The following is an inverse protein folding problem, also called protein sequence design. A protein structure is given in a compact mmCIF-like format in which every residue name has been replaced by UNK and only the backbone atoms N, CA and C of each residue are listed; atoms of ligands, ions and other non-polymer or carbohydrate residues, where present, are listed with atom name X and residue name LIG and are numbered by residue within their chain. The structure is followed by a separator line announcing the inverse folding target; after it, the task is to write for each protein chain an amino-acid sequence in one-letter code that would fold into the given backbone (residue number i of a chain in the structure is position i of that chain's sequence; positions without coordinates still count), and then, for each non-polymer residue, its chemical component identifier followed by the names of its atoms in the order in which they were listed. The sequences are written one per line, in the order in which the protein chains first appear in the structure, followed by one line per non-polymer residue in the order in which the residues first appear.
data_IF_343803634998
#
_entry.id   IF_343803634998
#
_cell.length_a   1.000
_cell.length_b   1.000
_cell.length_c   1.000
_cell.angle_alpha   90.00
_cell.angle_beta   90.00
_cell.angle_gamma   90.00
#
_symmetry.space_group_name_H-M   'P 1'
#
loop_
_entity.id
_entity.type
_entity.pdbx_description
1 polymer ?
#
# COMPACT_ATOMS: atom_id res chain seq x y z
N UNK A 1 17.20 14.40 8.33
CA UNK A 1 17.24 14.54 9.87
C UNK A 1 16.89 15.62 10.70
N UNK A 2 16.08 16.23 10.12
CA UNK A 2 15.44 17.34 10.87
C UNK A 2 14.66 17.30 11.55
N UNK A 3 13.66 15.81 12.21
CA UNK A 3 13.14 15.88 13.59
C UNK A 3 14.17 15.41 14.61
N UNK A 4 14.74 14.16 14.01
CA UNK A 4 16.50 14.33 15.06
C UNK A 4 16.46 15.30 15.54
N UNK A 5 16.99 16.56 15.06
CA UNK A 5 17.63 17.39 15.48
C UNK A 5 16.70 18.25 16.09
N UNK A 6 15.60 18.52 15.57
CA UNK A 6 14.32 18.95 16.84
C UNK A 6 14.36 18.25 18.40
N UNK A 7 14.55 17.29 18.51
CA UNK A 7 14.63 16.16 19.29
C UNK A 7 16.27 16.06 20.27
N UNK A 8 16.92 17.06 19.72
CA UNK A 8 18.54 16.84 20.20
C UNK A 8 18.87 15.74 20.22
N UNK A 9 18.48 14.49 19.18
CA UNK A 9 19.19 13.50 18.94
C UNK A 9 20.11 12.95 17.86
N UNK A 10 21.06 12.30 17.89
CA UNK A 10 22.10 11.69 17.33
C UNK A 10 21.23 9.97 16.26
N UNK A 11 20.63 10.84 15.46
CA UNK A 11 20.23 9.74 14.32
C UNK A 11 21.01 9.01 13.07
N UNK A 12 21.01 7.39 13.30
CA UNK A 12 21.81 6.51 12.06
C UNK A 12 20.20 5.92 11.24
N UNK A 13 20.64 5.82 10.07
CA UNK A 13 19.69 5.12 9.14
C UNK A 13 20.33 3.85 8.91
N UNK A 14 19.43 2.65 8.80
CA UNK A 14 19.61 1.67 8.39
C UNK A 14 18.79 0.95 7.50
N UNK A 15 19.14 -0.12 6.53
CA UNK A 15 18.36 -0.47 5.62
C UNK A 15 18.07 -1.85 6.24
N UNK A 16 16.48 -2.33 5.97
CA UNK A 16 15.96 -3.59 6.82
C UNK A 16 14.81 -3.91 5.51
N UNK A 17 14.49 -5.21 5.40
CA UNK A 17 13.78 -5.75 4.75
C UNK A 17 12.33 -5.31 5.44
N UNK A 18 11.73 -5.49 5.03
CA UNK A 18 10.07 -4.84 4.86
C UNK A 18 9.27 -5.39 5.48
N UNK A 19 9.55 -6.80 5.48
CA UNK A 19 9.43 -8.10 5.98
C UNK A 19 9.52 -8.38 7.24
N UNK A 20 10.25 -8.23 7.80
CA UNK A 20 11.42 -8.07 9.00
C UNK A 20 11.12 -6.80 10.00
N UNK A 21 10.66 -5.52 9.27
CA UNK A 21 10.67 -4.81 9.76
C UNK A 21 10.36 -4.35 11.19
N UNK A 22 8.97 -5.14 11.88
CA UNK A 22 8.52 -4.76 12.76
C UNK A 22 9.04 -5.98 13.83
N UNK A 23 9.41 -7.32 13.64
CA UNK A 23 9.97 -8.14 14.73
C UNK A 23 11.33 -7.81 14.93
N UNK A 24 12.14 -6.97 13.86
CA UNK A 24 13.37 -6.40 14.17
C UNK A 24 12.91 -5.46 15.29
N UNK A 25 12.56 -4.73 14.92
CA UNK A 25 11.62 -2.93 16.36
C UNK A 25 12.02 -4.02 17.55
N UNK A 26 10.98 -5.17 17.23
CA UNK A 26 10.37 -6.19 18.97
C UNK A 26 11.60 -6.30 19.65
N UNK A 27 12.81 -6.83 18.85
CA UNK A 27 13.74 -7.47 19.45
C UNK A 27 14.85 -6.31 19.48
N UNK A 28 14.37 -5.16 19.43
CA UNK A 28 15.64 -3.90 19.44
C UNK A 28 16.95 -3.58 18.92
N UNK A 29 17.14 -4.01 17.18
CA UNK A 29 17.57 -3.57 16.74
C UNK A 29 17.71 -2.42 16.30
N UNK A 30 16.79 -1.17 16.48
CA UNK A 30 16.27 0.20 15.66
C UNK A 30 15.64 0.53 16.94
N UNK A 31 15.21 1.71 17.07
CA UNK A 31 14.30 2.44 17.49
C UNK A 31 13.31 3.01 16.96
N UNK A 32 13.31 3.49 15.81
CA UNK A 32 12.36 3.53 15.29
C UNK A 32 12.19 2.99 13.79
N UNK A 33 10.92 2.98 12.96
CA UNK A 33 10.36 3.05 11.81
C UNK A 33 10.00 4.47 11.56
N UNK A 34 10.86 4.52 10.28
CA UNK A 34 10.09 5.78 9.26
C UNK A 34 10.35 5.16 7.43
N UNK A 35 9.34 4.28 7.18
CA UNK A 35 9.50 3.78 6.14
C UNK A 35 8.26 4.05 5.49
N UNK A 36 7.55 4.83 5.45
CA UNK A 36 5.79 4.81 5.10
C UNK A 36 5.22 4.21 5.36
N UNK A 37 5.12 3.46 6.63
CA UNK A 37 4.29 2.27 7.26
C UNK A 37 3.10 3.22 7.37
N UNK A 38 1.74 2.72 6.91
CA UNK A 38 0.39 2.90 7.22
C UNK A 38 -0.20 2.56 8.55
N UNK A 39 -0.41 3.44 9.35
CA UNK A 39 -1.37 3.27 11.29
C UNK A 39 -2.64 2.10 10.67
N UNK A 40 -2.27 1.13 10.87
CA UNK A 40 -3.12 0.04 11.22
C UNK A 40 -3.66 -0.53 12.19
N UNK A 41 -4.78 -1.25 12.75
CA UNK A 41 -5.15 -1.48 14.36
C UNK A 41 -4.47 -2.55 14.65
N UNK A 42 -4.14 -3.76 13.38
CA UNK A 42 -3.60 -5.02 13.80
C UNK A 42 -1.80 -4.39 13.81
N UNK A 43 -1.57 -3.70 13.46
CA UNK A 43 -0.14 -3.21 13.39
C UNK A 43 0.58 -2.19 14.93
N UNK A 44 -1.12 -1.24 15.47
CA UNK A 44 -1.00 -0.76 16.24
C UNK A 44 -1.32 -2.12 17.75
N UNK A 45 -1.99 -2.85 18.00
CA UNK A 45 -1.81 -4.09 18.09
C UNK A 45 -0.10 -4.63 19.31
N UNK A 46 0.40 -4.54 18.63
CA UNK A 46 1.91 -5.20 17.61
C UNK A 46 2.95 -3.61 18.26
N UNK A 47 2.68 -2.61 18.16
CA UNK A 47 3.50 -1.50 17.63
C UNK A 47 3.00 -0.12 18.54
N UNK A 48 3.90 0.90 19.19
CA UNK A 48 3.30 2.36 19.21
C UNK A 48 3.41 2.97 17.91
N UNK A 49 2.85 3.98 17.97
CA UNK A 49 3.03 5.12 16.21
C UNK A 49 2.96 6.29 17.45
N UNK A 50 3.90 7.00 16.43
CA UNK A 50 3.69 9.07 16.55
C UNK A 50 2.28 9.31 15.86
N UNK A 51 2.39 10.59 16.03
CA UNK A 51 1.09 11.11 15.33
C UNK A 51 1.57 11.44 13.98
N UNK A 52 0.84 11.12 13.14
CA UNK A 52 1.02 10.86 11.44
C UNK A 52 1.74 12.15 10.93
N UNK A 53 3.01 11.84 10.43
CA UNK A 53 3.74 12.91 9.43
C UNK A 53 3.72 12.95 8.35
N UNK A 54 2.67 12.68 7.62
CA UNK A 54 2.24 12.25 6.37
C UNK A 54 1.07 11.59 5.98
N UNK A 55 0.11 11.73 4.84
CA UNK A 55 -1.13 11.02 4.55
C UNK A 55 -0.87 10.82 2.88
N UNK A 56 -1.67 9.57 3.02
CA UNK A 56 -0.97 8.77 1.37
C UNK A 56 -2.50 8.67 1.52
N UNK A 57 -2.66 8.19 -0.01
CA UNK A 57 -4.10 7.39 -0.66
C UNK A 57 -3.44 6.51 -1.45
N UNK A 58 -4.16 5.29 -1.72
CA UNK A 58 -3.97 4.18 -2.63
C UNK A 58 -4.45 5.03 -3.85
N UNK A 59 -3.82 4.49 -4.93
CA UNK A 59 -4.33 4.72 -6.24
C UNK A 59 -3.94 3.31 -7.51
N UNK A 60 -4.94 3.06 -7.94
CA UNK A 60 -4.46 1.81 -9.62
C UNK A 60 -3.94 2.17 -10.12
N UNK A 61 -2.78 1.39 -10.58
CA UNK A 61 -1.95 2.26 -11.57
C UNK A 61 -2.35 1.05 -13.01
N UNK A 62 -2.85 1.63 -14.02
CA UNK A 62 -3.03 0.04 -15.23
C UNK A 62 -2.14 0.54 -16.40
N UNK A 63 -1.98 -0.65 -16.97
CA UNK A 63 -1.17 -0.03 -18.14
C UNK A 63 -2.07 0.70 -19.65
N UNK A 64 -2.05 1.45 -20.36
CA UNK A 64 -2.65 2.51 -21.14
C UNK A 64 -3.50 1.44 -21.91
N UNK A 65 -2.57 0.49 -22.51
CA UNK A 65 -2.95 -0.30 -23.46
C UNK A 65 -3.57 -1.01 -23.49
N UNK A 66 -4.39 -1.64 -22.10
CA UNK A 66 -5.42 -2.38 -21.68
C UNK A 66 -6.80 -1.55 -22.11
N UNK A 67 -7.12 0.02 -22.47
CA UNK A 67 -8.10 0.61 -22.69
C UNK A 67 -8.79 0.38 -21.62
N UNK A 68 -8.49 0.24 -20.71
CA UNK A 68 -9.92 0.23 -19.27
C UNK A 68 -10.09 1.94 -19.25
N UNK A 69 -11.27 1.99 -18.85
CA UNK A 69 -12.08 3.04 -18.47
C UNK A 69 -11.78 3.53 -17.38
N UNK A 70 -10.61 4.46 -16.66
CA UNK A 70 -10.75 4.92 -15.65
C UNK A 70 -11.57 5.77 -14.88
N UNK A 71 -12.54 6.41 -15.62
CA UNK A 71 -13.88 6.90 -14.58
C UNK A 71 -12.83 8.12 -14.14
N UNK A 72 -13.79 9.11 -13.29
CA UNK A 72 -13.22 9.39 -12.51
C UNK A 72 -11.69 9.62 -11.61
N UNK A 73 -10.76 10.11 -12.16
CA UNK A 73 -9.44 9.65 -11.37
C UNK A 73 -8.87 10.63 -10.54
N UNK A 74 -10.04 11.95 -10.31
CA UNK A 74 -9.77 12.53 -8.93
C UNK A 74 -11.23 12.10 -7.40
N UNK A 75 -12.14 11.54 -7.93
CA UNK A 75 -12.74 10.86 -7.01
C UNK A 75 -12.01 9.97 -5.89
N UNK A 76 -12.40 10.15 -4.66
CA UNK A 76 -12.03 9.59 -3.71
C UNK A 76 -12.84 8.94 -2.69
N UNK A 77 -12.42 7.76 -2.81
CA UNK A 77 -13.13 6.42 -1.84
C UNK A 77 -12.62 6.31 0.00
N UNK A 78 -13.66 6.64 0.45
CA UNK A 78 -13.33 6.82 1.61
C UNK A 78 -13.52 4.92 2.41
N UNK A 79 -13.02 4.28 2.61
CA UNK A 79 -13.08 3.29 3.12
C UNK A 79 -13.26 2.85 4.61
N UNK A 80 -13.31 3.90 5.16
CA UNK A 80 -13.40 4.21 6.79
C UNK A 80 -15.32 4.07 6.46
N UNK A 81 -16.03 4.69 5.98
CA UNK A 81 -17.03 5.00 5.70
C UNK A 81 -17.80 4.74 4.67
N UNK A 82 -18.42 3.15 4.47
CA UNK A 82 -18.83 2.87 3.09
C UNK A 82 -20.46 2.98 3.12
N UNK A 83 -20.59 4.28 2.20
CA UNK A 83 -22.21 4.23 1.71
C UNK A 83 -22.41 3.99 0.33
N UNK A 84 -23.72 4.19 -0.20
CA UNK A 84 -24.03 3.87 -1.53
C UNK A 84 -23.26 4.01 -2.22
N UNK A 85 -22.71 5.46 -2.46
CA UNK A 85 -21.80 6.19 -3.22
C UNK A 85 -20.18 5.11 -3.47
N UNK A 86 -19.87 4.95 -2.42
CA UNK A 86 -18.46 4.06 -2.01
C UNK A 86 -18.46 2.48 -2.89
N UNK A 87 -20.00 2.17 -2.82
CA UNK A 87 -20.08 0.97 -3.11
C UNK A 87 -19.98 0.91 -4.76
N UNK A 88 -21.15 1.83 -5.16
CA UNK A 88 -21.30 2.07 -6.60
C UNK A 88 -19.63 2.10 -7.23
N UNK A 89 -19.13 3.13 -6.82
CA UNK A 89 -17.10 2.99 -7.26
C UNK A 89 -16.74 2.03 -7.45
N UNK A 90 -16.57 1.07 -5.83
CA UNK A 90 -15.85 0.31 -5.83
C UNK A 90 -16.61 -0.92 -6.39
N UNK A 91 -17.89 -1.20 -7.20
CA UNK A 91 -18.18 -2.40 -8.02
C UNK A 91 -18.24 -1.79 -9.65
N UNK A 92 -17.94 -0.41 -10.17
CA UNK A 92 -17.55 -0.01 -10.91
C UNK A 92 -15.61 -0.42 -11.18
N UNK A 93 -15.27 -0.61 -10.37
CA UNK A 93 -13.63 -1.12 -9.96
C UNK A 93 -13.57 -2.33 -10.25
N UNK A 94 -14.32 -3.02 -9.52
CA UNK A 94 -14.48 -4.69 -9.96
C UNK A 94 -14.66 -5.42 -11.08
N UNK A 95 -15.58 -4.23 -11.51
CA UNK A 95 -16.35 -4.81 -13.76
C UNK A 95 -14.75 -3.99 -14.13
N UNK A 96 -14.30 -3.15 -14.10
CA UNK A 96 -13.20 -2.90 -14.71
C UNK A 96 -12.26 -3.49 -14.84
N UNK A 97 -11.39 -4.15 -13.81
CA UNK A 97 -10.77 -4.48 -13.35
C UNK A 97 -10.83 -6.17 -13.32
N UNK A 98 -11.68 -6.90 -13.70
CA UNK A 98 -12.14 -8.90 -13.78
C UNK A 98 -10.96 -8.80 -14.63
N UNK A 99 -10.87 -10.15 -14.22
CA UNK A 99 -9.65 -11.41 -14.79
C UNK A 99 -8.55 -10.81 -14.90
N UNK A 100 -8.27 -9.24 -14.21
CA UNK A 100 -6.82 -8.45 -14.43
C UNK A 100 -5.90 -9.05 -13.53
N UNK A 101 -4.45 -9.04 -13.88
CA UNK A 101 -3.33 -9.35 -13.18
C UNK A 101 -3.07 -8.38 -12.41
N UNK A 102 -3.05 -7.89 -10.53
CA UNK A 102 -3.02 -6.56 -10.25
C UNK A 102 -1.91 -7.30 -9.27
N UNK A 103 -0.78 -6.23 -8.99
CA UNK A 103 0.57 -6.20 -8.51
C UNK A 103 0.40 -5.79 -7.30
N UNK A 104 1.12 -6.06 -6.01
CA UNK A 104 0.91 -5.03 -4.68
C UNK A 104 2.12 -5.43 -4.02
N UNK A 105 2.80 -4.79 -3.56
CA UNK A 105 3.60 -5.08 -2.51
C UNK A 105 3.27 -5.69 -1.13
N UNK A 106 3.86 -7.17 -0.97
CA UNK A 106 3.64 -8.43 0.11
C UNK A 106 3.42 -7.11 1.32
N UNK A 107 2.48 -7.86 2.46
CA UNK A 107 2.46 -6.98 3.65
C UNK A 107 2.45 -5.21 3.85
N UNK A 108 1.60 -4.83 2.58
CA UNK A 108 1.35 -3.89 2.76
C UNK A 108 -0.58 -3.70 2.87
N UNK A 109 -0.76 -2.01 3.23
CA UNK A 109 -1.87 -1.84 3.23
C UNK A 109 -2.50 -1.99 2.05
N UNK A 110 -2.12 -1.79 0.73
CA UNK A 110 -2.22 -1.74 -0.82
C UNK A 110 -2.97 -2.86 -1.19
N UNK A 111 -1.82 -4.17 -0.19
CA UNK A 111 -2.39 -5.97 -0.83
C UNK A 111 -3.72 -6.00 0.11
N UNK A 112 -3.45 -5.76 1.63
CA UNK A 112 -4.86 -5.74 2.42
C UNK A 112 -6.09 -5.18 1.74
N UNK A 113 -6.17 -4.24 1.27
CA UNK A 113 -7.59 -3.46 0.47
C UNK A 113 -7.48 -4.23 -1.02
N UNK A 114 -6.56 -4.47 -1.92
CA UNK A 114 -7.12 -5.73 -2.89
C UNK A 114 -7.50 -6.66 -2.86
N UNK A 115 -6.80 -7.58 -1.59
CA UNK A 115 -7.48 -8.71 -1.59
C UNK A 115 -9.25 -8.76 -0.74
N UNK A 116 -9.48 -7.56 0.01
CA UNK A 116 -10.59 -7.25 0.74
C UNK A 116 -11.32 -6.74 -0.35
N UNK A 117 -11.31 -6.17 -1.54
CA UNK A 117 -12.24 -5.56 -2.47
C UNK A 117 -12.37 -6.19 -3.19
N UNK A 118 -11.50 -6.82 -4.01
CA UNK A 118 -11.09 -7.51 -5.62
C UNK A 118 -10.59 -8.85 -5.69
N UNK A 119 -10.09 -9.28 -4.57
CA UNK A 119 -9.50 -11.00 -4.45
C UNK A 119 -10.25 -12.29 -4.75
N UNK A 120 -11.50 -11.83 -5.34
CA UNK A 120 -12.45 -12.97 -5.92
C UNK A 120 -12.41 -12.52 -7.67
N UNK A 121 -11.80 -11.00 -8.03
CA UNK A 121 -12.27 -10.72 -9.19
C UNK A 121 -11.00 -10.73 -10.43
N UNK A 122 -9.85 -10.52 -9.35
CA UNK A 122 -8.65 -10.32 -9.92
C UNK A 122 -7.57 -11.47 -9.91
N UNK A 123 -6.33 -11.84 -10.17
CA UNK A 123 -5.82 -12.28 -9.85
C UNK A 123 -4.29 -11.46 -8.96
N UNK A 124 -4.24 -11.81 -7.60
CA UNK A 124 -3.08 -10.54 -7.15
C UNK A 124 -1.71 -11.75 -7.31
N UNK A 125 -0.76 -10.45 -7.52
CA UNK A 125 0.65 -10.77 -7.59
C UNK A 125 1.22 -10.13 -6.52
N UNK A 126 1.78 -10.57 -5.53
CA UNK A 126 2.92 -10.10 -4.25
C UNK A 126 3.89 -10.08 -4.19
N UNK A 127 4.71 -8.80 -4.32
CA UNK A 127 6.13 -8.34 -4.82
C UNK A 127 6.57 -8.26 -3.40
N UNK A 128 7.88 -8.39 -2.97
CA UNK A 128 9.01 -8.23 -2.13
C UNK A 128 9.41 -6.75 -2.28
N UNK A 129 10.21 -5.83 -3.81
CA UNK A 129 10.11 -4.64 -4.09
C UNK A 129 9.33 -3.97 -4.73
N UNK A 130 9.05 -2.49 -4.85
CA UNK A 130 8.34 -2.08 -6.05
C UNK A 130 9.24 -1.62 -7.02
N UNK A 131 10.10 -2.45 -7.58
CA UNK A 131 10.98 -1.92 -8.18
C UNK A 131 11.11 -3.88 -9.21
N UNK A 132 10.76 -4.78 -8.49
CA UNK A 132 9.94 -5.87 -9.30
C UNK A 132 8.84 -6.14 -9.76
N UNK A 133 7.75 -5.00 -8.82
CA UNK A 133 6.70 -4.97 -9.76
C UNK A 133 6.67 -3.84 -10.90
N UNK A 134 7.29 -3.18 -10.79
CA UNK A 134 7.84 -2.17 -11.68
C UNK A 134 7.83 -3.07 -12.97
N UNK A 135 8.86 -3.65 -13.24
CA UNK A 135 9.50 -4.16 -13.74
C UNK A 135 8.43 -5.02 -14.56
N UNK A 136 7.54 -6.24 -14.03
CA UNK A 136 6.69 -6.95 -14.23
C UNK A 136 5.45 -5.80 -14.78
N UNK A 137 5.21 -4.48 -14.50
CA UNK A 137 4.04 -3.93 -14.66
C UNK A 137 4.69 -3.16 -16.65
N UNK A 138 6.01 -3.07 -16.69
CA UNK A 138 6.74 -2.56 -18.01
C UNK A 138 6.42 -3.75 -18.88
N UNK A 139 6.75 -4.81 -18.14
CA UNK A 139 7.13 -6.34 -19.06
C UNK A 139 5.75 -7.19 -19.73
N UNK A 140 4.86 -6.29 -19.00
CA UNK A 140 3.13 -6.60 -19.09
C UNK A 140 2.69 -7.93 -18.40
N UNK A 141 3.89 -8.06 -17.80
CA UNK A 141 3.15 -9.35 -16.88
C UNK A 141 2.56 -9.47 -15.67
N UNK A 142 2.06 -8.31 -15.11
CA UNK A 142 0.97 -7.47 -14.53
C UNK A 142 0.44 -6.51 -15.30
N UNK A 143 -1.41 -6.01 -15.10
CA UNK A 143 -2.12 -5.35 -15.89
C UNK A 143 -1.80 -3.79 -15.01
N UNK A 144 -1.87 -4.38 -13.56
CA UNK A 144 -1.78 -2.80 -12.86
C UNK A 144 -1.20 -2.95 -11.59
#
# INVERSE_FOLDING_TARGET
LELCNRIKIKCSFVAQDWDGIIPALLVGKYDVIMSGMAITEKRKQQIAFSSPYASGYNQFVVRKELGLDAGDTKEKVNLSTVGDKEKATIERLRSTLNGKAIGVLRSSNSEAVVKQLLGDVVTIRSYDSLDNLKLDLTAGRVDG
#
